data_IF_807990532714
#
_entry.id   IF_807990532714
#
_cell.length_a   1.000
_cell.length_b   1.000
_cell.length_c   1.000
_cell.angle_alpha   90.00
_cell.angle_beta   90.00
_cell.angle_gamma   90.00
#
_symmetry.space_group_name_H-M   'P 1'
#
loop_
_entity.id
_entity.type
_entity.pdbx_description
1 polymer ?
#
# COMPACT_ATOMS: atom_id res chain seq x y z
N UNK A 1 -16.22 -27.96 -5.62
CA UNK A 1 -17.51 -27.32 -5.59
C UNK A 1 -18.26 -27.94 -4.89
N UNK A 2 -19.17 -28.95 -4.88
CA UNK A 2 -19.65 -29.45 -3.77
C UNK A 2 -19.84 -29.29 -2.13
N UNK A 3 -18.07 -29.09 -1.65
CA UNK A 3 -17.86 -28.94 -0.37
C UNK A 3 -18.21 -27.65 -0.13
N UNK A 4 -17.23 -26.04 -1.10
CA UNK A 4 -17.54 -24.92 -0.85
C UNK A 4 -19.24 -24.66 -0.81
N UNK A 5 -20.23 -24.78 -1.69
CA UNK A 5 -21.24 -24.50 -1.96
C UNK A 5 -22.31 -25.18 -0.20
N UNK A 6 -21.76 -26.60 -0.22
CA UNK A 6 -22.14 -26.48 1.52
C UNK A 6 -22.19 -25.89 2.49
N UNK A 7 -20.80 -25.50 2.49
CA UNK A 7 -20.20 -24.77 3.58
C UNK A 7 -20.70 -23.24 3.28
N UNK A 8 -21.07 -22.77 2.13
CA UNK A 8 -21.73 -21.60 2.01
C UNK A 8 -23.26 -21.59 3.04
N UNK A 9 -23.89 -22.77 2.02
CA UNK A 9 -25.08 -22.87 2.52
C UNK A 9 -25.17 -23.21 4.66
N UNK A 10 -24.01 -23.10 4.99
CA UNK A 10 -24.12 -23.44 6.88
C UNK A 10 -23.77 -22.47 7.05
N UNK A 11 -23.23 -21.42 6.81
CA UNK A 11 -22.87 -19.85 7.08
C UNK A 11 -24.34 -19.12 7.66
N UNK A 12 -24.35 -18.43 8.50
CA UNK A 12 -23.22 -18.11 9.15
C UNK A 12 -22.93 -18.88 10.60
N UNK A 13 -23.93 -20.38 10.76
CA UNK A 13 -24.28 -21.05 11.81
C UNK A 13 -22.92 -21.42 12.24
N UNK A 14 -22.91 -22.07 13.86
CA UNK A 14 -21.72 -23.09 14.22
C UNK A 14 -21.30 -24.26 13.47
N UNK A 15 -20.21 -24.13 12.92
CA UNK A 15 -19.61 -25.52 11.82
C UNK A 15 -19.48 -26.37 11.93
N UNK A 16 -20.41 -27.36 11.80
CA UNK A 16 -20.45 -28.85 12.00
C UNK A 16 -19.71 -30.04 11.20
N UNK A 17 -18.24 -30.04 11.25
CA UNK A 17 -17.91 -30.90 10.15
C UNK A 17 -18.30 -32.28 10.07
N UNK A 18 -18.56 -32.68 11.06
CA UNK A 18 -19.44 -34.31 10.71
C UNK A 18 -20.58 -34.07 10.91
N UNK A 19 -21.90 -33.41 10.68
CA UNK A 19 -22.49 -32.86 10.19
C UNK A 19 -22.44 -33.16 8.68
N UNK A 20 -21.97 -31.88 8.29
CA UNK A 20 -21.42 -31.51 6.79
C UNK A 20 -21.20 -32.91 6.10
N UNK A 21 -19.79 -33.79 6.63
CA UNK A 21 -19.55 -34.94 6.25
C UNK A 21 -20.84 -35.98 5.78
N UNK A 22 -21.60 -36.26 7.10
CA UNK A 22 -22.79 -37.04 6.59
C UNK A 22 -23.75 -36.07 5.54
N UNK A 23 -23.75 -35.25 5.33
CA UNK A 23 -24.77 -34.87 4.36
C UNK A 23 -23.99 -34.86 2.81
N UNK A 24 -22.96 -34.88 2.93
CA UNK A 24 -22.63 -35.37 1.44
C UNK A 24 -22.15 -36.52 1.40
N UNK A 25 -22.49 -37.77 2.02
CA UNK A 25 -22.13 -38.65 1.95
C UNK A 25 -20.43 -39.26 1.46
N UNK A 26 -20.00 -38.36 2.81
CA UNK A 26 -18.24 -38.65 2.80
C UNK A 26 -18.04 -38.68 4.46
N UNK A 27 -16.52 -39.20 4.09
CA UNK A 27 -15.84 -39.34 5.68
C UNK A 27 -15.66 -38.40 5.73
N UNK A 28 -15.25 -37.95 7.51
CA UNK A 28 -14.51 -36.57 7.72
C UNK A 28 -13.43 -36.15 7.17
N UNK A 29 -12.57 -37.41 7.36
CA UNK A 29 -10.76 -37.23 6.82
C UNK A 29 -11.37 -37.05 5.46
N UNK A 30 -12.01 -37.98 4.60
CA UNK A 30 -12.28 -37.41 2.74
C UNK A 30 -12.33 -35.92 2.47
N UNK A 31 -13.35 -35.65 3.17
CA UNK A 31 -13.74 -33.90 3.23
C UNK A 31 -12.94 -33.14 3.56
N UNK A 32 -12.17 -33.61 4.46
CA UNK A 32 -11.00 -32.48 5.24
C UNK A 32 -9.89 -32.59 3.79
N UNK A 33 -9.43 -33.59 4.24
CA UNK A 33 -8.54 -34.03 2.54
C UNK A 33 -8.80 -33.72 1.23
N UNK A 34 -9.62 -33.35 0.62
CA UNK A 34 -9.64 -33.07 -0.70
C UNK A 34 -10.18 -31.71 -0.56
N UNK A 35 -10.72 -31.09 0.04
CA UNK A 35 -10.75 -29.34 0.53
C UNK A 35 -9.20 -28.94 0.50
N UNK A 36 -8.61 -29.41 1.16
CA UNK A 36 -7.33 -28.66 1.42
C UNK A 36 -6.67 -29.21 0.47
N UNK A 37 -6.62 -30.35 -0.39
CA UNK A 37 -5.91 -31.01 -1.44
C UNK A 37 -5.76 -29.67 -2.42
N UNK A 38 -7.38 -29.58 -2.87
CA UNK A 38 -7.79 -28.58 -3.96
C UNK A 38 -7.52 -27.01 -3.61
N UNK A 39 -7.72 -26.51 -2.59
CA UNK A 39 -8.23 -25.12 -2.17
C UNK A 39 -6.54 -24.43 -1.41
N UNK A 40 -5.55 -25.55 -0.48
CA UNK A 40 -4.81 -24.96 0.04
C UNK A 40 -5.11 -24.73 1.71
N UNK A 41 -6.81 -24.69 1.64
CA UNK A 41 -7.20 -24.02 2.96
C UNK A 41 -7.59 -25.44 3.72
N UNK A 42 -7.64 -25.48 5.07
CA UNK A 42 -8.44 -26.25 5.93
C UNK A 42 -10.23 -25.94 5.87
N UNK A 43 -10.93 -26.82 6.16
CA UNK A 43 -12.22 -26.48 6.10
C UNK A 43 -12.81 -24.88 7.22
N UNK A 44 -11.88 -25.42 8.38
CA UNK A 44 -11.93 -24.26 9.12
C UNK A 44 -11.57 -23.35 8.85
N UNK A 45 -10.30 -23.13 8.26
CA UNK A 45 -9.81 -21.38 7.97
C UNK A 45 -10.81 -21.54 6.81
N UNK A 46 -11.14 -21.77 5.90
CA UNK A 46 -12.28 -21.25 4.91
C UNK A 46 -13.31 -20.59 5.90
N UNK A 47 -13.93 -21.81 6.47
CA UNK A 47 -15.18 -21.15 6.67
C UNK A 47 -15.44 -19.92 8.10
N UNK A 48 -14.12 -19.78 8.82
CA UNK A 48 -13.51 -18.62 10.01
C UNK A 48 -13.57 -17.53 8.50
N UNK A 49 -13.24 -17.87 7.77
CA UNK A 49 -12.67 -16.19 6.99
C UNK A 49 -13.98 -15.65 6.24
N UNK A 50 -14.42 -16.74 5.71
CA UNK A 50 -16.04 -16.47 5.07
C UNK A 50 -16.98 -15.92 6.30
N UNK A 51 -16.95 -16.42 7.33
CA UNK A 51 -17.68 -15.95 8.61
C UNK A 51 -17.37 -14.64 8.87
N UNK A 52 -16.14 -13.87 9.06
CA UNK A 52 -15.52 -13.02 9.60
C UNK A 52 -15.65 -12.24 8.53
N UNK A 53 -15.66 -11.73 7.00
CA UNK A 53 -16.00 -11.41 5.90
C UNK A 53 -17.87 -11.28 5.78
N UNK A 54 -18.14 -12.26 6.10
CA UNK A 54 -19.76 -11.77 6.21
C UNK A 54 -20.09 -10.54 7.56
N UNK A 55 -19.76 -11.01 8.33
CA UNK A 55 -19.74 -10.09 9.37
C UNK A 55 -19.14 -8.50 9.30
N UNK A 56 -17.93 -8.84 8.84
CA UNK A 56 -17.30 -7.26 8.01
C UNK A 56 -18.57 -6.45 6.98
N UNK A 57 -18.95 -7.06 6.05
CA UNK A 57 -20.08 -6.74 5.63
C UNK A 57 -21.59 -6.37 6.34
N UNK A 58 -21.85 -7.15 7.37
CA UNK A 58 -23.12 -6.72 8.04
C UNK A 58 -22.39 -5.26 8.99
N UNK A 59 -21.34 -4.88 9.37
CA UNK A 59 -20.65 -3.99 10.43
C UNK A 59 -20.73 -2.91 9.35
N UNK A 60 -20.35 -3.02 7.81
CA UNK A 60 -20.43 -1.85 7.37
C UNK A 60 -21.64 -1.16 7.01
N UNK A 61 -23.04 -2.70 6.60
CA UNK A 61 -24.08 -2.03 6.14
C UNK A 61 -25.13 -1.54 7.08
N UNK A 62 -24.48 -2.19 8.23
CA UNK A 62 -26.17 -2.04 9.44
C UNK A 62 -25.35 -0.66 10.60
N UNK A 63 -26.30 -0.26 11.29
CA UNK A 63 -26.50 0.10 12.91
C UNK A 63 -26.03 -0.62 13.97
N UNK A 64 -26.24 -2.01 13.90
CA UNK A 64 -26.20 -3.02 14.84
C UNK A 64 -25.00 -2.80 15.87
N UNK A 65 -25.08 -2.88 17.18
CA UNK A 65 -23.82 -3.00 17.68
C UNK A 65 -23.15 -4.44 17.28
N UNK A 66 -21.61 -3.96 18.01
CA UNK A 66 -20.68 -5.08 17.40
C UNK A 66 -20.86 -6.26 17.91
N UNK A 67 -21.21 -5.87 19.10
CA UNK A 67 -21.62 -7.29 20.63
C UNK A 67 -22.96 -8.23 19.97
N UNK A 68 -23.88 -7.54 19.60
CA UNK A 68 -24.86 -8.36 18.68
C UNK A 68 -24.47 -9.09 17.75
N UNK A 69 -23.47 -8.29 16.72
CA UNK A 69 -22.69 -8.68 15.40
C UNK A 69 -22.01 -9.74 15.90
N UNK A 70 -21.02 -9.77 16.66
CA UNK A 70 -20.34 -11.00 17.39
C UNK A 70 -21.14 -12.06 17.74
N UNK A 71 -22.20 -12.14 18.39
CA UNK A 71 -22.68 -13.33 18.74
C UNK A 71 -23.97 -13.57 17.59
N UNK A 72 -24.38 -13.13 16.62
CA UNK A 72 -24.62 -13.62 15.55
C UNK A 72 -24.02 -14.24 14.70
N UNK A 73 -22.78 -13.88 14.39
CA UNK A 73 -21.52 -14.80 13.80
C UNK A 73 -21.20 -15.65 14.79
N UNK A 74 -21.60 -16.25 16.09
CA UNK A 74 -21.23 -17.31 16.70
C UNK A 74 -19.92 -17.35 17.61
N UNK A 75 -19.74 -16.02 17.96
CA UNK A 75 -18.84 -15.82 18.86
C UNK A 75 -19.07 -15.95 20.87
N UNK A 76 -18.57 -15.71 21.45
CA UNK A 76 -19.31 -16.10 22.86
C UNK A 76 -19.06 -15.05 23.44
N UNK A 77 -18.00 -13.84 23.12
CA UNK A 77 -17.45 -12.45 23.21
C UNK A 77 -17.20 -11.64 22.64
N UNK A 78 -17.35 -10.49 22.73
CA UNK A 78 -17.15 -9.05 21.63
C UNK A 78 -15.39 -9.08 21.96
N UNK A 79 -14.68 -9.48 23.07
CA UNK A 79 -12.96 -9.86 22.83
C UNK A 79 -12.68 -10.76 21.52
N UNK A 80 -13.28 -11.92 21.61
CA UNK A 80 -12.76 -13.30 20.97
C UNK A 80 -13.07 -12.78 19.68
N UNK A 81 -14.83 -11.67 18.86
CA UNK A 81 -14.89 -11.50 17.93
C UNK A 81 -14.02 -10.50 17.39
N UNK A 82 -13.43 -9.22 17.96
CA UNK A 82 -12.56 -8.44 18.16
C UNK A 82 -10.96 -9.20 17.56
N UNK A 83 -10.57 -9.97 18.67
CA UNK A 83 -9.47 -10.90 18.49
C UNK A 83 -9.22 -11.65 16.65
N UNK A 84 -10.33 -12.34 17.08
CA UNK A 84 -10.31 -13.12 15.45
C UNK A 84 -10.45 -12.07 13.93
N UNK A 85 -11.32 -10.96 14.15
CA UNK A 85 -10.78 -10.23 12.84
C UNK A 85 -10.02 -9.37 12.78
N UNK A 86 -9.51 -8.73 13.70
CA UNK A 86 -8.15 -8.13 14.15
C UNK A 86 -6.79 -9.09 13.22
N UNK A 87 -6.52 -10.34 13.49
CA UNK A 87 -5.89 -11.40 13.36
C UNK A 87 -6.26 -11.69 12.14
N UNK A 88 -7.59 -11.82 11.59
CA UNK A 88 -7.41 -11.87 10.09
C UNK A 88 -7.84 -11.18 8.72
N UNK A 89 -7.80 -9.63 9.23
CA UNK A 89 -7.85 -8.31 8.37
C UNK A 89 -6.83 -7.42 8.68
N UNK A 90 -6.48 -7.71 10.25
CA UNK A 90 -5.49 -6.40 10.50
C UNK A 90 -6.13 -5.30 11.06
N UNK A 91 -7.47 -5.38 10.63
CA UNK A 91 -8.32 -3.88 10.94
C UNK A 91 -9.19 -4.33 12.59
N UNK A 92 -9.69 -3.62 13.06
CA UNK A 92 -10.63 -3.44 14.11
C UNK A 92 -12.04 -3.69 13.42
N UNK A 93 -12.98 -4.60 14.24
CA UNK A 93 -14.29 -4.17 13.65
C UNK A 93 -14.73 -2.86 13.91
N UNK A 94 -14.10 -1.74 14.77
CA UNK A 94 -14.59 -0.67 15.09
C UNK A 94 -13.82 0.11 13.85
N UNK A 95 -12.90 0.20 13.08
CA UNK A 95 -12.48 0.96 11.80
C UNK A 95 -13.51 0.60 10.55
N UNK A 96 -13.79 -0.43 10.70
CA UNK A 96 -15.12 -0.66 9.83
C UNK A 96 -15.95 -0.02 9.45
N UNK A 97 -17.05 0.39 10.91
CA UNK A 97 -17.80 0.62 11.25
C UNK A 97 -17.54 2.34 11.10
N UNK A 98 -16.40 2.87 11.53
CA UNK A 98 -16.31 4.54 10.92
C UNK A 98 -16.09 4.87 9.12
N UNK A 99 -15.55 3.43 9.05
CA UNK A 99 -15.14 3.70 7.34
C UNK A 99 -15.78 2.33 6.78
N UNK A 100 -17.11 2.49 6.65
CA UNK A 100 -17.65 0.86 5.78
C UNK A 100 -17.28 0.99 4.52
N UNK A 101 -16.79 1.49 3.68
CA UNK A 101 -16.03 1.45 2.10
C UNK A 101 -15.55 0.57 2.59
N UNK A 102 -14.30 0.59 3.69
CA UNK A 102 -13.19 -1.03 3.82
C UNK A 102 -13.82 -1.77 4.25
N UNK A 103 -14.94 -2.53 4.40
CA UNK A 103 -15.70 -3.46 4.67
C UNK A 103 -15.84 -4.29 3.26
N UNK A 104 -15.75 -3.12 2.28
CA UNK A 104 -16.12 -3.75 0.69
C UNK A 104 -14.46 -4.76 0.66
N UNK A 105 -13.35 -4.19 0.85
CA UNK A 105 -12.52 -4.97 0.18
C UNK A 105 -12.33 -6.23 1.38
N UNK A 106 -12.36 -6.16 2.42
CA UNK A 106 -12.39 -7.77 3.33
C UNK A 106 -13.15 -8.78 2.71
N UNK A 107 -13.98 -8.45 1.49
CA UNK A 107 -14.45 -9.52 1.00
C UNK A 107 -14.01 -10.68 0.09
N UNK A 108 -13.73 -11.45 0.97
CA UNK A 108 -13.01 -12.90 0.70
C UNK A 108 -14.30 -13.59 -0.19
N UNK A 109 -14.42 -13.32 -1.43
CA UNK A 109 -15.74 -14.37 -2.34
C UNK A 109 -15.66 -16.36 -1.83
N UNK A 110 -16.84 -16.30 -2.36
CA UNK A 110 -16.88 -18.01 -2.39
C UNK A 110 -15.78 -18.71 -3.20
N UNK A 111 -14.72 -19.52 -2.93
CA UNK A 111 -14.24 -19.86 -3.75
C UNK A 111 -15.12 -20.89 -5.16
N UNK A 112 -14.40 -19.94 -6.23
CA UNK A 112 -15.12 -20.51 -7.22
C UNK A 112 -14.42 -21.56 -8.13
N UNK A 113 -14.86 -21.89 -9.38
CA UNK A 113 -14.09 -23.10 -10.10
C UNK A 113 -13.21 -22.28 -11.09
N UNK A 114 -12.71 -21.00 -11.40
CA UNK A 114 -11.38 -20.15 -11.45
C UNK A 114 -10.88 -20.18 -10.43
N UNK A 115 -10.87 -20.47 -9.32
CA UNK A 115 -10.24 -20.33 -8.23
C UNK A 115 -9.69 -21.66 -8.13
N UNK A 116 -10.24 -22.90 -8.28
CA UNK A 116 -9.24 -24.33 -8.14
C UNK A 116 -9.02 -24.40 -9.31
N UNK A 117 -9.19 -23.92 -10.34
CA UNK A 117 -8.24 -24.19 -11.83
C UNK A 117 -6.75 -23.26 -11.43
N UNK A 118 -6.97 -21.96 -10.85
CA UNK A 118 -5.60 -20.94 -10.80
C UNK A 118 -4.91 -21.69 -9.55
N UNK A 119 -5.40 -22.32 -8.41
CA UNK A 119 -4.54 -23.23 -7.69
C UNK A 119 -4.06 -24.18 -7.84
N UNK A 120 -4.59 -25.31 -8.92
CA UNK A 120 -3.81 -26.26 -9.53
C UNK A 120 -2.86 -25.53 -10.36
N UNK A 121 -2.77 -24.77 -10.96
CA UNK A 121 -1.69 -23.86 -12.07
C UNK A 121 -0.52 -23.25 -10.85
N UNK A 122 -1.08 -22.82 -9.78
CA UNK A 122 0.15 -22.35 -9.10
C UNK A 122 0.70 -23.67 -8.01
N UNK A 123 -0.03 -24.67 -8.03
CA UNK A 123 0.93 -26.12 -7.67
C UNK A 123 2.00 -26.13 -9.11
N UNK A 124 0.96 -26.22 -9.93
CA UNK A 124 2.53 -26.74 -11.06
C UNK A 124 3.29 -25.57 -11.33
N UNK A 125 3.21 -24.57 -10.88
CA UNK A 125 3.91 -23.54 -10.79
C UNK A 125 4.72 -22.59 -9.75
N UNK A 126 4.56 -23.42 -8.97
CA UNK A 126 5.10 -22.84 -7.64
C UNK A 126 6.00 -21.31 -7.08
N UNK A 127 5.73 -20.59 -6.37
CA UNK A 127 6.61 -19.27 -6.39
C UNK A 127 7.75 -19.97 -5.89
N UNK A 128 8.95 -18.62 -6.42
CA UNK A 128 10.01 -18.89 -6.15
C UNK A 128 10.75 -17.35 -5.75
N UNK A 129 11.97 -17.52 -5.19
CA UNK A 129 12.86 -16.16 -4.68
C UNK A 129 13.42 -15.87 -5.61
N UNK A 130 14.04 -14.60 -6.12
CA UNK A 130 14.96 -13.68 -6.87
C UNK A 130 15.29 -12.33 -6.14
N UNK A 131 16.42 -12.24 -6.06
CA UNK A 131 17.02 -10.95 -6.36
C UNK A 131 17.00 -9.99 -7.64
N UNK A 132 15.46 -9.09 -7.63
CA UNK A 132 15.72 -7.97 -8.24
C UNK A 132 16.30 -7.03 -8.14
N UNK A 133 17.20 -6.82 -9.31
CA UNK A 133 18.43 -5.95 -9.36
C UNK A 133 18.19 -4.13 -9.75
N UNK A 134 18.90 -3.48 -8.68
CA UNK A 134 18.64 -2.14 -8.62
C UNK A 134 18.70 -1.32 -9.77
N UNK A 135 17.53 -1.17 -10.28
CA UNK A 135 17.36 -0.10 -11.46
C UNK A 135 16.56 1.32 -11.63
N UNK A 136 17.01 1.86 -12.84
CA UNK A 136 16.49 3.23 -12.81
C UNK A 136 15.10 2.63 -13.88
N UNK A 137 14.03 3.33 -14.36
CA UNK A 137 12.67 3.07 -14.38
C UNK A 137 12.15 4.45 -14.78
N UNK A 138 11.13 4.41 -16.38
CA UNK A 138 11.30 5.49 -16.96
C UNK A 138 9.49 5.28 -17.37
N UNK A 139 8.59 6.42 -16.74
CA UNK A 139 7.07 6.01 -17.31
C UNK A 139 6.02 7.01 -16.52
N UNK A 140 5.08 6.69 -16.63
CA UNK A 140 3.81 7.75 -15.99
C UNK A 140 3.53 7.02 -14.89
N UNK A 141 2.59 8.00 -14.30
CA UNK A 141 1.83 7.92 -13.27
C UNK A 141 0.07 8.10 -13.16
N UNK A 142 -0.39 7.17 -12.88
CA UNK A 142 -1.72 7.23 -12.64
C UNK A 142 -2.97 6.53 -11.55
N UNK A 143 -3.54 7.57 -10.94
CA UNK A 143 -4.30 7.64 -9.74
C UNK A 143 -5.61 6.35 -10.70
N UNK A 144 -5.35 5.60 -9.50
CA UNK A 144 -6.97 4.22 -9.68
C UNK A 144 -7.79 4.56 -8.60
N UNK A 145 -9.06 4.20 -8.94
CA UNK A 145 -10.18 4.32 -8.12
C UNK A 145 -9.53 2.70 -7.15
N UNK A 146 -10.34 2.49 -6.11
CA UNK A 146 -9.95 1.55 -5.48
C UNK A 146 -10.96 0.16 -6.47
N UNK A 147 -10.60 -0.99 -6.26
CA UNK A 147 -11.82 -1.90 -7.03
C UNK A 147 -12.85 -1.92 -6.50
N UNK A 148 -13.45 -1.26 -4.99
CA UNK A 148 -14.42 -1.12 -4.23
C UNK A 148 -15.46 -0.48 -5.44
N UNK A 149 -15.38 0.65 -6.54
CA UNK A 149 -15.52 1.26 -7.38
C UNK A 149 -16.09 0.70 -8.28
N UNK A 150 -16.01 -0.42 -8.88
CA UNK A 150 -16.15 -1.68 -10.39
C UNK A 150 -15.09 -2.09 -10.77
N UNK A 151 -15.36 -3.09 -11.18
CA UNK A 151 -13.88 -3.46 -11.96
C UNK A 151 -13.66 -3.05 -13.46
N UNK A 152 -15.02 -2.50 -13.70
CA UNK A 152 -14.93 -2.06 -15.40
C UNK A 152 -14.03 -0.71 -14.99
N UNK A 153 -14.22 -0.21 -14.43
CA UNK A 153 -13.54 1.09 -13.97
C UNK A 153 -12.09 1.01 -14.13
N UNK A 154 -11.22 0.08 -13.18
CA UNK A 154 -10.31 -0.18 -13.01
C UNK A 154 -9.58 -0.71 -14.57
N UNK A 155 -10.19 -1.71 -15.24
CA UNK A 155 -9.57 -1.86 -16.54
C UNK A 155 -9.56 -0.75 -17.88
N UNK A 156 -10.36 0.37 -17.86
CA UNK A 156 -10.91 1.53 -17.99
C UNK A 156 -9.09 2.31 -18.18
N UNK A 157 -8.65 2.80 -16.27
CA UNK A 157 -7.50 3.16 -16.16
C UNK A 157 -6.82 2.27 -16.49
N UNK A 158 -6.37 1.78 -16.64
CA UNK A 158 -5.11 0.66 -16.85
C UNK A 158 -5.33 0.90 -17.95
N UNK A 159 -5.82 1.22 -19.09
CA UNK A 159 -5.89 1.13 -20.48
C UNK A 159 -5.78 2.49 -20.90
N UNK A 160 -6.09 3.21 -19.95
CA UNK A 160 -6.00 4.72 -20.32
C UNK A 160 -4.33 4.92 -19.63
N UNK A 161 -3.51 4.22 -18.78
CA UNK A 161 -2.17 4.91 -18.33
C UNK A 161 -1.15 4.33 -19.12
N UNK A 162 -1.34 2.57 -19.89
CA UNK A 162 -0.45 2.16 -20.99
C UNK A 162 -0.80 3.58 -22.81
N UNK A 163 -1.57 3.91 -22.38
CA UNK A 163 -1.68 4.98 -23.92
C UNK A 163 -0.81 6.18 -23.39
N UNK A 164 -1.26 6.69 -22.36
CA UNK A 164 -0.61 7.74 -22.05
C UNK A 164 1.00 7.56 -21.80
N UNK A 165 1.32 6.58 -21.47
CA UNK A 165 2.71 5.89 -21.55
C UNK A 165 3.20 6.17 -23.21
N UNK A 166 2.60 4.97 -24.22
CA UNK A 166 3.07 4.65 -25.09
C UNK A 166 3.03 6.09 -25.88
N UNK A 167 1.94 7.32 -25.71
CA UNK A 167 1.82 8.44 -26.31
C UNK A 167 3.51 9.31 -25.82
N UNK A 168 3.48 9.20 -24.39
CA UNK A 168 4.79 10.04 -23.72
C UNK A 168 6.40 9.42 -24.69
N UNK A 169 5.86 8.10 -25.02
CA UNK A 169 7.16 7.29 -25.23
C UNK A 169 7.09 6.84 -26.96
N UNK A 170 6.58 7.97 -27.85
CA UNK A 170 6.56 7.66 -29.29
C UNK A 170 7.62 7.95 -30.17
N UNK A 171 8.83 8.69 -29.64
CA UNK A 171 10.18 8.42 -30.69
C UNK A 171 11.04 7.55 -29.83
N UNK A 172 10.58 6.46 -28.88
CA UNK A 172 11.85 5.80 -27.97
C UNK A 172 11.59 4.45 -28.86
N UNK A 173 12.42 3.96 -29.90
CA UNK A 173 12.01 2.79 -31.10
C UNK A 173 13.75 1.68 -31.02
N UNK A 174 14.56 1.81 -30.22
CA UNK A 174 15.83 1.42 -30.90
C UNK A 174 16.13 0.13 -29.38
N UNK A 175 15.93 -0.15 -28.29
CA UNK A 175 16.32 -1.25 -27.69
C UNK A 175 15.30 -2.11 -26.84
N UNK A 176 15.67 -3.60 -26.81
CA UNK A 176 14.78 -4.75 -26.32
C UNK A 176 14.81 -3.53 -24.52
N UNK A 177 13.60 -3.53 -24.08
CA UNK A 177 13.04 -3.14 -22.77
C UNK A 177 12.12 -4.11 -22.48
N UNK A 178 12.28 -4.11 -20.77
CA UNK A 178 11.12 -4.71 -20.01
C UNK A 178 10.62 -3.69 -19.42
N UNK A 179 9.28 -3.75 -20.09
CA UNK A 179 8.14 -3.19 -19.24
C UNK A 179 7.42 -4.02 -17.97
N UNK A 180 7.14 -3.15 -17.10
CA UNK A 180 6.74 -3.24 -16.12
C UNK A 180 5.25 -2.17 -15.64
N UNK A 181 4.48 -2.90 -14.49
CA UNK A 181 3.54 -1.90 -14.02
C UNK A 181 3.69 -1.62 -12.38
N UNK A 182 4.17 -0.88 -11.74
CA UNK A 182 4.26 -0.35 -10.50
C UNK A 182 3.16 -0.20 -9.55
N UNK A 183 2.51 -1.29 -9.11
CA UNK A 183 1.46 -0.61 -7.82
C UNK A 183 1.70 -0.26 -6.26
N UNK A 184 1.31 0.72 -6.33
CA UNK A 184 1.40 1.32 -4.79
C UNK A 184 -0.28 1.16 -3.91
N UNK A 185 -0.14 0.29 -3.70
CA UNK A 185 -1.55 -0.14 -2.55
C UNK A 185 -1.16 0.44 -1.37
N UNK A 186 -1.80 1.40 -0.58
CA UNK A 186 -2.02 2.39 0.03
C UNK A 186 -2.87 1.16 1.38
N UNK A 187 -2.28 1.88 2.91
CA UNK A 187 -3.39 1.77 3.79
C UNK A 187 -4.27 3.26 3.34
N UNK A 188 -3.69 4.45 2.96
CA UNK A 188 -4.75 5.57 2.80
C UNK A 188 -5.60 5.20 1.93
N UNK A 189 -5.41 4.00 0.77
CA UNK A 189 -6.59 3.74 0.07
C UNK A 189 -8.13 3.43 0.89
N UNK A 190 -7.95 3.13 1.99
CA UNK A 190 -8.95 2.41 3.03
C UNK A 190 -9.76 4.01 3.09
N UNK A 191 -9.23 5.20 3.68
CA UNK A 191 -9.28 6.41 3.76
C UNK A 191 -10.00 7.46 2.32
N UNK A 192 -8.98 7.26 1.29
CA UNK A 192 -9.41 8.10 0.31
C UNK A 192 -10.06 7.44 -1.00
N UNK A 193 -10.27 6.19 -0.84
CA UNK A 193 -10.62 4.85 -1.63
C UNK A 193 -9.83 5.17 -3.41
N UNK A 194 -8.53 5.65 -3.34
CA UNK A 194 -7.49 5.67 -4.54
C UNK A 194 -5.84 5.04 -4.05
N UNK A 195 -5.46 4.68 -5.16
CA UNK A 195 -4.02 4.52 -5.02
C UNK A 195 -3.21 4.85 -6.45
N UNK A 196 -1.47 4.54 -6.29
CA UNK A 196 -1.37 4.60 -7.22
C UNK A 196 -0.51 3.94 -8.41
N UNK A 197 -0.61 3.47 -9.85
CA UNK A 197 0.04 3.09 -10.60
C UNK A 197 1.06 3.77 -11.38
N UNK A 198 2.36 3.04 -11.78
CA UNK A 198 3.18 3.57 -12.81
C UNK A 198 3.09 2.65 -13.95
N UNK A 199 3.53 3.10 -15.22
CA UNK A 199 3.34 2.48 -16.01
C UNK A 199 4.79 2.46 -16.83
N UNK A 200 5.80 1.62 -16.82
CA UNK A 200 7.24 1.54 -16.57
C UNK A 200 8.14 1.21 -17.73
N UNK A 201 8.91 1.62 -17.99
CA UNK A 201 9.96 0.25 -18.72
C UNK A 201 11.75 0.88 -18.13
N UNK A 202 12.59 0.09 -18.38
CA UNK A 202 13.98 0.10 -17.99
C UNK A 202 14.74 0.67 -19.64
N UNK A 203 15.56 1.16 -19.35
CA UNK A 203 16.57 1.92 -20.09
C UNK A 203 17.04 3.62 -20.11
N UNK A 204 18.04 4.09 -21.04
CA UNK A 204 17.69 5.65 -21.23
C UNK A 204 16.98 5.96 -21.84
N UNK A 205 16.64 7.43 -21.11
CA UNK A 205 15.77 8.37 -21.49
C UNK A 205 16.15 9.12 -22.77
N UNK A 206 15.48 8.82 -24.04
CA UNK A 206 15.84 9.75 -24.84
C UNK A 206 15.52 10.64 -24.70
N UNK A 207 16.73 11.83 -25.36
CA UNK A 207 16.57 13.69 -25.02
C UNK A 207 15.42 14.01 -25.49
N UNK A 208 14.01 14.38 -25.51
CA UNK A 208 12.90 15.38 -25.63
C UNK A 208 11.55 14.05 -25.52
N UNK A 209 10.54 15.06 -25.15
CA UNK A 209 10.27 16.26 -24.88
C UNK A 209 9.05 16.43 -23.80
N UNK A 210 8.63 14.89 -23.35
CA UNK A 210 8.14 14.63 -22.12
C UNK A 210 8.68 14.61 -21.22
N UNK A 211 8.77 14.98 -19.92
CA UNK A 211 9.82 14.49 -19.14
C UNK A 211 9.19 13.34 -17.72
N UNK A 212 9.03 11.93 -18.81
CA UNK A 212 8.90 10.79 -17.97
C UNK A 212 9.19 11.32 -16.28
N UNK A 213 8.44 10.47 -15.62
CA UNK A 213 8.85 10.42 -13.86
C UNK A 213 9.68 9.01 -13.89
N UNK A 214 11.52 9.73 -13.40
CA UNK A 214 12.22 8.59 -13.06
C UNK A 214 11.87 7.94 -12.08
N UNK A 215 11.90 6.70 -11.67
CA UNK A 215 12.03 5.67 -10.81
C UNK A 215 13.29 5.25 -10.54
N UNK A 216 13.97 5.35 -9.39
CA UNK A 216 15.13 4.23 -8.95
C UNK A 216 14.34 3.45 -7.93
N UNK A 217 14.73 1.59 -8.41
CA UNK A 217 14.33 0.96 -7.18
C UNK A 217 15.65 0.72 -6.69
N UNK A 218 15.35 -0.09 -5.28
CA UNK A 218 17.12 0.05 -4.61
C UNK A 218 16.58 -1.77 -5.14
N UNK A 219 17.87 -2.83 -5.12
CA UNK A 219 17.86 -4.42 -5.19
C UNK A 219 17.33 -4.50 -4.25
N UNK A 220 16.35 -5.70 -4.13
CA UNK A 220 15.43 -6.20 -3.40
C UNK A 220 15.12 -7.16 -3.56
N UNK A 221 15.17 -8.44 -2.45
CA UNK A 221 14.92 -9.90 -2.45
C UNK A 221 13.09 -10.00 -2.96
N UNK A 222 12.60 -11.06 -3.37
CA UNK A 222 11.30 -10.84 -3.88
C UNK A 222 10.63 -12.36 -4.26
N UNK A 223 9.54 -12.47 -3.68
CA UNK A 223 8.94 -13.49 -4.20
C UNK A 223 8.06 -13.31 -5.50
N UNK A 224 8.30 -14.35 -6.61
CA UNK A 224 7.87 -14.27 -8.02
C UNK A 224 6.60 -15.29 -8.13
N UNK A 225 5.63 -14.78 -8.39
CA UNK A 225 4.25 -15.30 -8.41
C UNK A 225 3.80 -15.11 -10.23
N UNK A 226 3.72 -16.59 -10.71
CA UNK A 226 3.03 -17.01 -12.18
C UNK A 226 1.59 -16.70 -11.91
N UNK A 227 1.35 -15.72 -12.92
CA UNK A 227 -0.15 -16.07 -13.40
C UNK A 227 -0.63 -15.56 -14.48
N UNK A 228 -1.72 -16.92 -14.86
CA UNK A 228 -1.76 -17.29 -16.44
C UNK A 228 -2.58 -16.18 -17.11
N UNK A 229 -3.05 -15.78 -16.96
CA UNK A 229 -4.03 -14.13 -17.56
C UNK A 229 -4.59 -13.09 -16.03
N UNK A 230 -5.13 -11.84 -16.91
CA UNK A 230 -5.65 -10.63 -16.22
C UNK A 230 -6.53 -11.45 -15.04
N UNK A 231 -7.77 -12.10 -15.19
CA UNK A 231 -8.83 -12.50 -14.74
C UNK A 231 -8.35 -13.91 -13.66
N UNK A 232 -7.14 -14.41 -13.28
CA UNK A 232 -6.76 -14.80 -12.42
C UNK A 232 -6.00 -13.81 -11.30
N UNK A 233 -6.16 -12.48 -11.71
CA UNK A 233 -5.60 -11.58 -10.45
C UNK A 233 -6.27 -11.97 -9.32
N UNK A 234 -7.58 -11.71 -8.98
CA UNK A 234 -8.51 -11.82 -7.62
C UNK A 234 -8.21 -13.35 -6.95
N UNK A 235 -8.06 -14.70 -7.97
CA UNK A 235 -7.92 -15.79 -7.33
C UNK A 235 -6.12 -15.60 -6.84
N UNK A 236 -5.19 -14.91 -7.19
CA UNK A 236 -4.31 -14.99 -6.63
C UNK A 236 -3.85 -14.57 -5.87
N UNK A 237 -5.09 -13.20 -5.60
CA UNK A 237 -4.84 -12.36 -4.18
C UNK A 237 -5.22 -13.12 -3.05
N UNK A 238 -6.19 -13.87 -3.50
CA UNK A 238 -7.24 -15.26 -2.45
C UNK A 238 -5.93 -16.15 -2.00
N UNK A 239 -5.17 -16.84 -2.91
CA UNK A 239 -4.05 -17.46 -2.92
C UNK A 239 -2.72 -16.75 -1.80
N UNK A 240 -2.62 -15.57 -2.08
CA UNK A 240 -1.56 -15.01 -1.46
C UNK A 240 -1.51 -15.36 -0.43
N UNK A 241 -2.96 -14.59 0.49
CA UNK A 241 -3.16 -13.73 1.89
C UNK A 241 -3.53 -15.22 2.23
N UNK A 242 -4.35 -16.05 2.15
CA UNK A 242 -4.58 -16.84 2.89
C UNK A 242 -4.18 -18.32 2.52
N UNK A 243 -3.33 -18.43 1.70
CA UNK A 243 -2.56 -19.92 1.38
C UNK A 243 -1.36 -19.63 1.84
N UNK A 244 -0.79 -18.81 0.62
CA UNK A 244 1.03 -18.88 0.51
C UNK A 244 1.97 -18.12 1.90
N UNK A 245 1.00 -16.60 2.01
CA UNK A 245 1.80 -16.16 3.18
C UNK A 245 1.10 -16.57 4.71
N UNK A 246 0.21 -16.62 5.26
CA UNK A 246 0.09 -17.57 6.50
C UNK A 246 1.03 -18.82 6.91
N UNK A 247 1.01 -19.72 5.57
CA UNK A 247 1.91 -20.76 5.53
C UNK A 247 3.28 -20.67 5.82
N UNK A 248 4.19 -19.75 5.15
CA UNK A 248 5.05 -19.52 4.90
C UNK A 248 5.46 -18.64 6.24
N UNK A 249 4.55 -18.29 7.23
CA UNK A 249 4.52 -17.02 7.97
C UNK A 249 5.26 -15.97 7.78
N UNK A 250 4.79 -15.26 6.22
CA UNK A 250 5.41 -14.28 5.74
C UNK A 250 4.53 -13.21 5.66
N UNK A 251 4.72 -11.69 5.64
CA UNK A 251 4.27 -10.61 5.65
C UNK A 251 4.55 -9.61 4.26
N UNK A 252 3.34 -9.05 3.80
CA UNK A 252 3.76 -7.93 2.78
C UNK A 252 4.57 -7.02 3.48
N UNK A 253 5.55 -6.51 2.77
CA UNK A 253 6.31 -5.61 3.43
C UNK A 253 6.60 -4.81 2.86
N UNK A 254 7.00 -4.05 1.70
CA UNK A 254 7.56 -3.13 0.84
C UNK A 254 6.54 -2.97 -0.46
N UNK A 255 6.15 -2.21 -0.85
CA UNK A 255 5.67 -1.35 -2.09
C UNK A 255 6.92 -0.99 -3.07
N UNK A 256 6.99 -1.24 -4.12
CA UNK A 256 5.48 -1.31 -5.45
C UNK A 256 5.59 -2.92 -5.20
N UNK A 257 4.15 -3.42 -5.70
CA UNK A 257 4.36 -4.69 -6.22
C UNK A 257 4.71 -4.55 -7.84
N UNK A 258 5.32 -5.37 -8.21
CA UNK A 258 6.10 -5.37 -9.65
C UNK A 258 5.36 -6.76 -10.57
N UNK A 259 4.57 -5.84 -11.26
CA UNK A 259 3.92 -6.61 -12.60
C UNK A 259 4.50 -6.48 -13.87
N UNK A 260 5.03 -7.89 -14.58
CA UNK A 260 5.73 -7.80 -15.69
C UNK A 260 4.88 -8.71 -16.73
N UNK A 261 4.08 -8.55 -18.13
CA UNK A 261 3.39 -8.87 -18.56
C UNK A 261 5.04 -9.90 -19.32
N UNK A 262 4.34 -11.20 -19.80
CA UNK A 262 5.10 -12.57 -20.37
C UNK A 262 4.79 -12.14 -22.03
N UNK A 263 5.72 -12.91 -22.94
CA UNK A 263 5.29 -13.22 -23.84
C UNK A 263 4.42 -13.95 -24.42
N UNK A 264 3.98 -14.61 -23.96
CA UNK A 264 3.02 -16.02 -23.85
C UNK A 264 1.50 -15.70 -23.10
N UNK A 265 1.28 -14.32 -22.85
CA UNK A 265 -0.09 -13.87 -21.72
C UNK A 265 0.07 -14.37 -20.51
N UNK A 266 1.04 -15.11 -20.21
CA UNK A 266 1.37 -14.78 -18.54
C UNK A 266 1.24 -13.38 -18.25
N UNK A 267 1.69 -13.09 -16.37
CA UNK A 267 2.10 -12.28 -15.89
C UNK A 267 2.96 -12.54 -14.49
N UNK A 268 4.04 -11.65 -14.70
CA UNK A 268 4.62 -12.44 -13.51
C UNK A 268 4.34 -11.17 -12.30
N UNK A 269 3.84 -11.13 -11.08
CA UNK A 269 4.01 -10.48 -9.69
C UNK A 269 4.88 -10.74 -9.14
N UNK A 270 5.94 -9.71 -8.76
CA UNK A 270 7.24 -9.31 -7.96
C UNK A 270 6.48 -8.63 -6.73
N UNK A 271 6.70 -9.37 -5.27
CA UNK A 271 6.38 -9.14 -4.16
C UNK A 271 7.08 -8.98 -3.16
N UNK A 272 7.81 -7.95 -2.42
CA UNK A 272 8.80 -8.59 -1.07
C UNK A 272 8.01 -8.49 0.04
N UNK A 273 8.59 -9.86 0.67
CA UNK A 273 7.60 -10.46 1.68
C UNK A 273 8.52 -10.66 3.40
N UNK A 274 8.13 -10.33 4.25
CA UNK A 274 9.34 -11.03 5.39
C UNK A 274 8.80 -11.81 6.79
N UNK A 275 9.29 -12.14 7.33
CA UNK A 275 9.26 -13.33 8.86
C UNK A 275 7.99 -12.64 9.89
N UNK A 276 8.26 -11.29 9.52
CA UNK A 276 7.90 -10.47 11.11
C UNK A 276 6.67 -9.74 11.26
N UNK A 277 5.48 -9.50 11.80
CA UNK A 277 4.78 -8.48 11.94
C UNK A 277 5.39 -7.15 12.32
N UNK A 278 5.93 -7.58 13.40
CA UNK A 278 7.07 -6.54 13.87
C UNK A 278 7.61 -5.49 12.92
N UNK A 279 7.10 -4.25 12.60
CA UNK A 279 8.32 -3.97 11.88
C UNK A 279 9.25 -3.09 12.34
N UNK A 280 10.59 -4.01 11.92
CA UNK A 280 11.81 -2.89 11.74
C UNK A 280 11.67 -2.03 11.19
N UNK A 281 11.90 -0.69 11.67
CA UNK A 281 12.10 0.40 10.62
C UNK A 281 12.70 0.30 9.40
N UNK A 282 12.25 0.96 8.33
CA UNK A 282 13.35 0.81 7.12
C UNK A 282 14.59 0.98 7.27
N UNK A 283 16.18 0.20 6.96
CA UNK A 283 16.94 0.87 7.05
C UNK A 283 17.52 2.52 7.14
N UNK A 284 16.84 2.91 6.14
CA UNK A 284 17.07 4.36 6.14
C UNK A 284 16.07 5.23 7.03
N UNK A 285 15.49 4.56 7.65
CA UNK A 285 14.41 5.41 8.92
C UNK A 285 15.50 4.93 10.20
N UNK A 286 16.20 6.11 10.62
CA UNK A 286 17.08 5.40 11.85
C UNK A 286 16.20 6.11 13.43
N UNK A 287 15.56 6.89 12.46
CA UNK A 287 14.43 7.67 14.15
C UNK A 287 13.45 7.86 13.81
N UNK A 288 12.50 7.51 14.65
CA UNK A 288 10.82 7.55 14.34
C UNK A 288 10.41 8.40 16.10
N UNK A 289 10.11 9.03 16.35
CA UNK A 289 9.42 9.55 17.11
C UNK A 289 8.06 9.28 16.91
N UNK A 290 7.55 8.63 18.21
CA UNK A 290 6.13 8.74 18.55
C UNK A 290 5.53 10.02 19.18
N UNK A 291 6.75 10.24 20.05
CA UNK A 291 5.86 11.51 20.97
C UNK A 291 5.75 12.68 19.97
N UNK A 292 4.46 13.80 20.60
CA UNK A 292 3.83 14.62 19.61
C UNK A 292 4.56 15.56 20.03
N UNK A 293 4.51 16.52 18.72
CA UNK A 293 5.46 17.68 18.87
C UNK A 293 4.41 19.37 18.42
N UNK A 294 3.81 19.95 19.00
CA UNK A 294 3.25 20.70 18.91
C UNK A 294 3.59 22.09 18.87
N UNK A 295 3.30 22.52 17.45
CA UNK A 295 3.64 24.12 16.92
C UNK A 295 2.88 25.39 17.23
N UNK A 296 3.05 26.18 17.44
CA UNK A 296 2.31 27.32 17.75
C UNK A 296 1.99 27.67 16.50
N UNK A 297 0.74 28.59 16.37
CA UNK A 297 0.98 29.67 15.31
C UNK A 297 2.05 30.60 15.01
N UNK A 298 2.65 30.57 13.64
CA UNK A 298 3.85 31.45 13.52
C UNK A 298 3.52 32.52 12.45
N UNK A 299 4.44 33.20 12.22
CA UNK A 299 4.65 34.12 10.96
C UNK A 299 5.81 33.84 10.27
N UNK A 300 6.00 33.56 9.11
CA UNK A 300 6.68 33.40 8.46
C UNK A 300 6.78 34.02 7.46
N UNK A 301 8.18 33.96 6.82
CA UNK A 301 8.50 35.17 5.13
C UNK A 301 8.80 33.57 4.54
N UNK A 302 7.60 33.49 3.39
CA UNK A 302 7.57 32.39 2.53
C UNK A 302 8.42 32.52 1.11
N UNK A 303 9.66 31.67 0.55
CA UNK A 303 9.63 32.18 -0.76
C UNK A 303 9.48 30.52 -1.22
N UNK A 304 8.18 30.69 -2.01
CA UNK A 304 7.30 29.77 -2.58
C UNK A 304 7.89 29.26 -4.07
N UNK A 305 8.74 27.85 -4.45
CA UNK A 305 8.62 27.58 -5.54
C UNK A 305 7.88 26.16 -5.78
N UNK A 306 7.61 26.06 -7.48
CA UNK A 306 6.66 25.01 -7.77
C UNK A 306 7.16 24.36 -8.38
N UNK A 307 7.61 22.98 -7.72
CA UNK A 307 8.18 21.50 -8.46
C UNK A 307 7.93 21.56 -9.77
N UNK A 308 9.05 21.49 -10.39
CA UNK A 308 8.38 20.80 -12.23
C UNK A 308 7.90 19.43 -11.95
N UNK A 309 6.58 19.55 -13.13
CA UNK A 309 5.65 17.73 -12.67
C UNK A 309 6.54 16.35 -12.86
N UNK A 310 7.55 16.86 -13.61
CA UNK A 310 8.89 15.42 -13.62
C UNK A 310 9.36 15.36 -12.44
N UNK A 311 9.59 16.35 -11.68
CA UNK A 311 10.40 16.17 -10.40
C UNK A 311 9.06 15.75 -9.63
N UNK A 312 8.12 15.83 -9.67
CA UNK A 312 7.05 15.71 -8.50
C UNK A 312 6.99 14.13 -7.61
N UNK A 313 7.65 13.63 -8.53
CA UNK A 313 6.98 11.89 -7.41
C UNK A 313 7.82 11.19 -7.14
N UNK A 314 7.88 10.90 -5.90
CA UNK A 314 8.41 10.09 -5.15
C UNK A 314 10.22 10.44 -4.66
N UNK A 315 11.21 9.96 -4.65
CA UNK A 315 12.13 10.42 -4.14
C UNK A 315 12.90 11.44 -5.01
N UNK A 316 12.43 11.99 -6.24
CA UNK A 316 12.53 12.87 -7.43
C UNK A 316 12.43 14.44 -6.59
N UNK A 317 11.28 13.79 -6.11
CA UNK A 317 10.75 15.21 -5.20
C UNK A 317 11.78 15.77 -3.88
N UNK A 318 12.40 15.13 -3.27
CA UNK A 318 13.23 15.29 -2.15
C UNK A 318 14.54 15.91 -2.59
N UNK A 319 15.00 15.19 -3.73
CA UNK A 319 15.95 15.16 -4.44
C UNK A 319 15.94 16.33 -5.16
N UNK A 320 14.99 17.05 -5.77
CA UNK A 320 14.95 18.46 -5.82
C UNK A 320 14.71 19.69 -5.22
N UNK A 321 14.08 19.37 -4.22
CA UNK A 321 14.01 20.47 -2.95
C UNK A 321 15.58 20.20 -2.52
N UNK A 322 16.20 19.44 -1.98
CA UNK A 322 17.60 19.47 -1.49
C UNK A 322 18.27 19.87 -2.36
N UNK A 323 18.64 19.32 -3.71
CA UNK A 323 19.28 20.34 -4.65
C UNK A 323 18.75 22.22 -4.79
N UNK A 324 17.66 22.35 -4.97
CA UNK A 324 17.09 23.55 -4.88
C UNK A 324 17.37 24.24 -3.80
N UNK A 325 17.90 24.17 -2.54
CA UNK A 325 17.93 24.92 -1.72
C UNK A 325 19.26 24.63 -1.24
N UNK A 326 20.14 24.24 -1.81
CA UNK A 326 21.33 23.36 -1.26
C UNK A 326 22.01 24.47 -0.68
N UNK A 327 22.39 25.70 -0.84
CA UNK A 327 22.93 27.00 -0.26
C UNK A 327 22.50 27.39 1.02
N UNK A 328 21.20 27.01 0.93
CA UNK A 328 20.51 27.18 2.55
C UNK A 328 20.26 25.99 3.79
N UNK A 329 20.83 25.04 3.22
CA UNK A 329 20.69 23.54 4.25
C UNK A 329 21.42 23.39 5.28
N UNK A 330 22.54 24.58 5.07
CA UNK A 330 23.53 24.49 6.81
C UNK A 330 22.79 25.59 7.04
N UNK A 331 22.21 26.26 6.93
CA UNK A 331 21.40 27.09 8.14
C UNK A 331 20.01 26.53 8.57
N UNK A 332 19.19 25.53 8.18
CA UNK A 332 17.95 24.71 8.78
C UNK A 332 18.72 24.35 10.05
N UNK A 333 17.30 24.82 11.11
CA UNK A 333 17.58 24.60 12.40
C UNK A 333 16.20 23.67 12.82
N UNK A 334 15.21 24.21 12.38
CA UNK A 334 13.24 24.09 12.37
C UNK A 334 12.64 25.15 13.32
N UNK A 335 13.70 26.09 13.97
CA UNK A 335 13.10 26.90 15.01
C UNK A 335 13.65 28.33 13.88
N UNK A 336 14.23 28.49 12.84
CA UNK A 336 14.39 30.00 12.33
C UNK A 336 14.39 29.61 10.56
N UNK A 337 14.89 28.63 10.25
CA UNK A 337 15.03 28.12 8.77
C UNK A 337 14.29 26.71 8.93
N UNK A 338 13.09 26.51 7.62
CA UNK A 338 13.18 25.41 7.38
C UNK A 338 12.51 24.86 5.83
N UNK A 339 12.41 24.26 5.17
CA UNK A 339 11.81 23.68 3.83
C UNK A 339 10.80 23.18 4.38
N UNK A 340 9.75 23.59 4.00
CA UNK A 340 8.09 23.36 3.64
C UNK A 340 8.24 22.24 2.38
N UNK A 341 7.41 21.18 2.59
CA UNK A 341 7.10 20.46 1.54
C UNK A 341 5.82 20.31 1.70
N UNK A 342 5.20 20.91 0.62
CA UNK A 342 3.45 20.32 0.74
C UNK A 342 2.74 21.86 0.59
N UNK A 343 1.00 22.32 0.65
CA UNK A 343 0.00 23.55 0.70
C UNK A 343 -0.60 23.47 1.89
N UNK A 344 -0.92 24.48 1.99
CA UNK A 344 -1.52 24.98 3.43
C UNK A 344 -3.78 24.80 3.51
N UNK A 345 -3.74 24.90 1.91
CA UNK A 345 -5.07 25.20 1.58
C UNK A 345 -6.36 24.53 0.71
N UNK A 346 -6.07 23.29 1.04
CA UNK A 346 -7.06 22.45 0.00
C UNK A 346 -7.89 21.74 1.05
N UNK A 347 -9.45 22.01 0.91
CA UNK A 347 -10.09 20.63 1.48
C UNK A 347 -10.72 19.09 1.32
N UNK A 348 -9.46 19.05 0.03
CA UNK A 348 -9.75 17.88 -0.42
C UNK A 348 -8.75 16.92 -0.23
N UNK A 349 -9.14 15.64 0.08
CA UNK A 349 -7.50 14.32 0.70
C UNK A 349 -7.02 13.76 -1.05
N UNK A 350 -6.82 14.19 -1.88
CA UNK A 350 -6.32 13.60 -3.24
C UNK A 350 -4.63 13.77 -2.83
N UNK A 351 -4.40 12.34 -3.39
CA UNK A 351 -2.47 12.27 -3.30
C UNK A 351 -2.03 13.03 -4.13
N UNK A 352 -2.58 13.87 -5.40
CA UNK A 352 -2.33 15.05 -6.19
C UNK A 352 -1.11 16.24 -5.64
N UNK A 353 -1.56 16.04 -3.91
CA UNK A 353 -1.32 17.85 -3.31
C UNK A 353 -0.06 18.05 -3.27
N UNK A 354 1.09 17.93 -3.69
CA UNK A 354 2.43 17.86 -2.94
C UNK A 354 3.41 18.78 -3.69
N UNK A 355 2.41 20.05 -4.54
CA UNK A 355 3.69 20.14 -5.59
C UNK A 355 4.25 21.73 -5.36
N UNK A 356 3.89 22.45 -4.51
CA UNK A 356 4.79 23.23 -3.20
C UNK A 356 5.47 23.59 -2.67
N UNK A 357 7.26 23.52 -2.96
CA UNK A 357 8.36 23.75 -1.94
C UNK A 357 8.38 25.32 -1.62
N UNK A 358 8.56 25.70 -0.06
CA UNK A 358 8.82 27.07 0.21
C UNK A 358 9.69 26.95 1.76
N UNK A 359 10.82 27.85 1.13
CA UNK A 359 11.91 28.23 2.22
C UNK A 359 10.84 29.29 3.12
N UNK A 360 10.96 28.26 4.25
CA UNK A 360 10.83 29.40 5.62
C UNK A 360 11.81 30.31 6.21
N UNK A 361 11.30 31.16 6.89
CA UNK A 361 12.26 32.39 7.42
C UNK A 361 11.49 32.79 8.15
N UNK A 362 11.54 31.98 9.90
CA UNK A 362 10.55 32.89 10.55
C UNK A 362 10.88 34.55 11.07
N UNK A 363 9.77 35.03 10.73
CA UNK A 363 10.20 36.70 11.10
C UNK A 363 8.71 37.17 12.44
N UNK A 364 9.18 37.80 13.18
CA UNK A 364 8.31 39.08 13.61
C UNK A 364 7.79 39.97 12.93
N UNK A 365 6.68 39.62 12.24
CA UNK A 365 6.23 40.78 11.44
C UNK A 365 5.22 39.76 10.14
N UNK A 366 4.44 41.29 9.06
CA UNK A 366 3.49 40.62 8.00
C UNK A 366 4.34 39.75 7.21
N UNK A 367 3.67 38.43 7.50
CA UNK A 367 4.31 37.63 6.67
C UNK A 367 3.04 36.41 6.34
N UNK A 368 3.36 35.52 5.58
CA UNK A 368 2.06 33.89 5.54
C UNK A 368 2.02 33.02 6.98
N UNK A 369 1.05 33.08 7.45
CA UNK A 369 0.56 32.88 8.77
C UNK A 369 0.27 30.69 8.75
N UNK A 370 1.84 30.62 9.44
CA UNK A 370 1.62 28.78 9.72
C UNK A 370 0.67 28.80 11.14
N UNK A 371 -0.42 27.61 10.92
CA UNK A 371 -1.77 27.10 11.12
C UNK A 371 -0.56 26.24 12.36
N UNK A 372 -1.17 26.58 13.75
CA UNK A 372 -1.01 25.26 14.34
C UNK A 372 -1.17 24.07 14.10
N UNK A 373 -0.27 22.66 14.16
CA UNK A 373 -0.18 21.17 14.03
C UNK A 373 0.74 20.93 14.85
N UNK A 374 0.12 19.16 14.91
CA UNK A 374 1.02 18.24 15.52
C UNK A 374 1.59 17.37 14.55
N UNK A 375 2.69 16.76 15.06
CA UNK A 375 3.60 16.25 14.07
C UNK A 375 4.48 15.21 14.56
N UNK A 376 5.07 14.12 14.41
CA UNK A 376 5.79 13.53 15.09
C UNK A 376 7.41 13.64 13.77
N UNK A 377 8.42 13.19 14.59
CA UNK A 377 9.99 13.57 14.20
C UNK A 377 10.08 12.60 13.28
N UNK A 378 10.72 12.16 12.03
CA UNK A 378 11.60 11.29 11.59
C UNK A 378 13.12 11.55 11.64
N UNK A 379 14.12 11.07 11.71
CA UNK A 379 15.29 11.09 10.96
C UNK A 379 15.51 9.55 10.42
N UNK A 380 15.97 10.26 9.00
CA UNK A 380 16.77 9.30 7.54
C UNK A 380 17.97 9.75 7.63
N UNK A 381 18.59 8.20 7.50
CA UNK A 381 20.09 8.48 6.70
C UNK A 381 20.11 7.25 5.51
N UNK A 382 21.03 7.60 4.34
CA UNK A 382 20.79 7.08 3.24
C UNK A 382 20.88 7.51 2.16
N UNK A 383 20.95 6.78 1.23
CA UNK A 383 20.77 7.41 -0.75
C UNK A 383 19.23 8.13 -0.46
N UNK A 384 19.23 8.90 -1.73
CA UNK A 384 18.34 9.35 -1.87
C UNK A 384 16.95 8.95 -1.96
N UNK A 385 17.23 7.65 -2.70
CA UNK A 385 16.44 6.27 -3.10
C UNK A 385 15.67 5.95 -1.70
N UNK A 386 16.98 5.88 -1.38
CA UNK A 386 16.26 4.57 0.33
C UNK A 386 15.39 5.31 1.13
N UNK A 387 15.86 6.87 1.35
CA UNK A 387 15.07 7.58 1.94
C UNK A 387 13.59 8.02 1.51
N UNK A 388 13.84 8.23 0.26
CA UNK A 388 12.25 7.98 -0.57
C UNK A 388 11.48 6.67 -0.16
N UNK A 389 11.86 5.98 -0.60
CA UNK A 389 11.41 4.22 -0.18
C UNK A 389 10.97 4.67 1.49
N UNK A 390 12.01 4.63 2.23
CA UNK A 390 11.91 4.55 3.82
C UNK A 390 10.45 5.63 3.81
N UNK A 391 10.61 7.00 3.48
CA UNK A 391 9.38 7.35 3.69
C UNK A 391 7.77 6.91 3.31
N UNK A 392 8.28 6.55 2.08
CA UNK A 392 6.80 5.54 1.41
C UNK A 392 6.66 4.72 2.47
N UNK A 393 7.27 3.60 2.80
CA UNK A 393 7.05 2.64 3.98
C UNK A 393 6.97 3.47 5.48
N UNK A 394 7.03 4.35 5.75
CA UNK A 394 6.76 5.13 6.94
C UNK A 394 5.10 5.57 6.85
N UNK A 395 4.69 6.42 5.51
CA UNK A 395 3.41 7.05 5.33
C UNK A 395 2.45 5.47 5.28
N UNK A 396 3.29 4.92 4.50
CA UNK A 396 1.85 3.76 3.63
C UNK A 396 1.73 2.01 5.08
N UNK A 397 2.63 1.78 5.65
CA UNK A 397 2.70 0.50 6.24
C UNK A 397 2.70 1.22 8.12
N UNK A 398 4.19 1.80 8.28
CA UNK A 398 4.30 2.38 10.10
C UNK A 398 3.16 3.18 10.72
N UNK A 399 2.70 4.00 9.78
CA UNK A 399 1.89 5.24 11.05
C UNK A 399 0.57 4.86 11.37
N UNK A 400 0.36 3.14 10.46
CA UNK A 400 -1.06 3.12 10.82
C UNK A 400 -1.31 2.21 12.22
N UNK A 401 -0.04 1.42 12.12
CA UNK A 401 0.00 0.73 13.63
C UNK A 401 0.02 1.99 14.95
N UNK A 402 0.47 3.24 14.45
CA UNK A 402 0.71 4.12 15.57
C UNK A 402 -0.58 4.57 15.58
N UNK A 403 -1.23 5.63 16.69
CA UNK A 403 -2.43 6.46 17.50
C UNK A 403 -2.77 7.60 16.72
N UNK A 404 -1.68 7.72 15.51
CA UNK A 404 -2.28 8.55 14.61
C UNK A 404 -2.65 8.60 12.85
N UNK A 405 -2.84 9.86 12.49
CA UNK A 405 -3.07 9.49 11.05
C UNK A 405 -2.55 10.84 10.21
N UNK A 406 -2.50 11.07 9.06
CA UNK A 406 -1.64 11.82 8.55
C UNK A 406 -2.58 13.71 7.96
N UNK A 407 -2.11 14.40 8.21
CA UNK A 407 -3.70 15.39 7.67
C UNK A 407 -2.45 16.44 7.17
N UNK A 408 -3.87 17.27 6.53
CA UNK A 408 -2.99 18.42 5.27
C UNK A 408 -2.33 19.39 6.37
N UNK A 409 -0.97 20.00 5.16
CA UNK A 409 -0.32 20.53 6.13
C UNK A 409 1.21 20.29 5.19
N UNK A 410 1.84 21.08 5.99
CA UNK A 410 3.28 21.18 5.11
C UNK A 410 4.02 20.30 6.46
N UNK A 411 5.28 19.01 5.61
CA UNK A 411 5.84 18.67 5.65
C UNK A 411 7.05 19.48 6.13
N UNK A 412 8.10 19.38 7.27
CA UNK A 412 9.05 20.57 7.56
C UNK A 412 10.50 19.56 7.56
N UNK A 413 11.33 19.68 6.81
CA UNK A 413 12.76 19.35 6.55
C UNK A 413 13.68 20.54 7.71
N UNK A 414 14.01 20.37 8.57
CA UNK A 414 14.61 21.21 9.73
C UNK A 414 16.10 20.58 9.67
N UNK A 415 16.39 19.64 9.25
CA UNK A 415 17.73 19.43 9.17
C UNK A 415 18.32 18.42 7.94
N UNK A 416 19.31 19.16 6.80
CA UNK A 416 19.44 18.08 5.36
C UNK A 416 20.99 17.89 5.93
N UNK A 417 22.05 16.96 5.55
CA UNK A 417 23.11 16.96 6.13
C UNK A 417 23.70 16.31 4.09
N UNK A 418 24.96 16.67 3.21
CA UNK A 418 24.89 15.64 2.68
C UNK A 418 26.02 14.94 3.38
N UNK A 419 26.34 13.38 3.49
CA UNK A 419 27.26 12.32 3.89
C UNK A 419 28.30 12.25 2.49
N UNK A 420 29.48 11.23 3.16
CA UNK A 420 29.74 10.50 2.49
C UNK A 420 28.91 9.64 1.37
N UNK A 421 29.54 9.20 -0.05
CA UNK A 421 29.31 8.07 -0.86
C UNK A 421 27.49 8.74 -1.53
N UNK A 422 27.45 10.05 -1.67
CA UNK A 422 26.17 10.66 -1.84
C UNK A 422 24.99 9.94 -1.00
N UNK A 423 25.00 9.86 0.36
CA UNK A 423 24.21 9.39 1.27
C UNK A 423 24.03 11.06 1.86
N UNK A 424 22.34 11.26 2.34
CA UNK A 424 21.87 12.31 3.31
C UNK A 424 21.88 11.74 4.23
N UNK A 425 21.94 12.86 5.44
CA UNK A 425 20.87 12.99 6.82
C UNK A 425 19.61 14.01 6.76
N UNK A 426 18.54 13.43 7.21
CA UNK A 426 17.48 14.53 7.10
C UNK A 426 17.05 14.28 8.36
N UNK A 427 16.05 15.56 9.27
CA UNK A 427 15.69 15.30 10.04
C UNK A 427 14.13 15.96 9.72
N UNK A 428 12.68 15.50 9.48
CA UNK A 428 11.90 15.60 8.73
C UNK A 428 10.56 15.91 10.28
N UNK A 429 9.76 16.87 10.15
CA UNK A 429 8.25 16.70 11.09
C UNK A 429 7.30 16.44 9.83
N UNK A 430 6.60 15.41 10.23
CA UNK A 430 5.39 15.04 9.40
C UNK A 430 4.36 15.31 10.06
N UNK A 431 3.21 15.60 9.46
CA UNK A 431 1.60 16.35 10.33
C UNK A 431 0.79 15.55 10.34
N UNK A 432 0.58 15.79 11.79
CA UNK A 432 -0.71 14.08 12.08
C UNK A 432 -1.74 14.81 12.72
N UNK A 433 -2.52 14.17 13.29
CA UNK A 433 -3.67 14.15 14.23
C UNK A 433 -3.47 12.93 14.92
N UNK A 434 -4.16 13.09 16.26
CA UNK A 434 -3.96 11.69 17.46
C UNK A 434 -5.58 10.98 16.65
N UNK A 435 -5.92 9.77 16.29
CA UNK A 435 -7.14 9.02 16.15
C UNK A 435 -8.24 8.86 17.15
#
# INVERSE_FOLDING_TARGET
>A
MRIVNALESWLPAKLDVSALARKLNVSKWHLQHEFKQHTGLSVGQYYRVRLLTLAAKEIAQSQKRLLDIAFDYGFDSQEAFYRAFKRQFNLSPKQIKRHPDIGAYLAYWPLSVEYLSYFAYIQANPPYQEVFPACELHGVAQEFPSISFGVEAFDEVLQALWLHFNQATLGWHEQPRRYFTLEYRNSCSYISGLFQMLAVCDGEALPEPSPLTQIRLSERNVWCFSIPNLAAIPHFFVYLNLVFAPNQQLWLRRLPYIWQPQVDGSIVCRIEMAPSQQERLPSALIGFETVLRTMAARQARLTSKCIPEQFALKSQRLEYALRYFSSFLSQLDGEHFAILIGCQNEKHHLPQHDYHLSLCQLQTGKAASILPASYLKCSLQGKIEEIGEALDTLYYSHLDETPYYLVPGFEWITCAKPLEDQHWYLEMLIPVRKR
#
